data_IF_996360819828
#
_entry.id   IF_996360819828
#
_cell.length_a   1.000
_cell.length_b   1.000
_cell.length_c   1.000
_cell.angle_alpha   90.00
_cell.angle_beta   90.00
_cell.angle_gamma   90.00
#
_symmetry.space_group_name_H-M   'P 1'
#
loop_
_entity.id
_entity.type
_entity.pdbx_description
1 polymer ?
#
# COMPACT_ATOMS: atom_id res chain seq x y z
N UNK A 1 -4.51 2.56 6.33
CA UNK A 1 -4.20 3.49 6.58
C UNK A 1 -3.35 4.34 5.80
N UNK A 2 -2.26 5.68 6.10
CA UNK A 2 -1.34 5.39 5.17
C UNK A 2 -0.58 4.45 5.12
N UNK A 3 -0.25 4.22 3.31
CA UNK A 3 0.61 3.34 3.25
C UNK A 3 1.56 3.35 2.18
N UNK A 4 3.14 2.66 2.57
CA UNK A 4 4.42 3.07 1.49
C UNK A 4 4.94 1.85 1.37
N UNK A 5 6.14 2.22 0.39
CA UNK A 5 6.64 0.83 0.04
C UNK A 5 8.25 1.64 0.30
N UNK A 6 9.21 0.48 0.54
CA UNK A 6 10.14 0.60 0.75
C UNK A 6 11.52 -0.53 -0.41
N UNK A 7 11.28 -0.17 -0.97
CA UNK A 7 11.45 -1.00 -2.44
C UNK A 7 10.34 -2.43 -2.40
N UNK A 8 10.89 -3.27 -2.15
CA UNK A 8 9.74 -4.47 -2.34
C UNK A 8 8.97 -4.58 -1.12
N UNK A 9 9.15 -3.77 0.02
CA UNK A 9 8.34 -3.92 1.29
C UNK A 9 7.35 -3.40 1.41
N UNK A 10 6.06 -3.37 1.67
CA UNK A 10 5.09 -2.74 1.70
C UNK A 10 4.52 -2.99 3.35
N UNK A 11 4.28 -1.08 3.91
CA UNK A 11 4.69 -1.19 5.13
C UNK A 11 3.45 -0.08 5.64
N UNK A 12 2.40 -0.70 6.75
CA UNK A 12 1.48 0.47 6.89
C UNK A 12 1.85 1.35 8.01
N UNK A 13 1.31 2.22 8.73
CA UNK A 13 1.33 3.41 10.16
C UNK A 13 0.99 2.84 10.49
N UNK A 14 0.98 2.49 12.18
CA UNK A 14 0.39 2.21 13.50
C UNK A 14 0.70 2.67 14.13
N UNK A 15 0.03 3.69 15.03
CA UNK A 15 0.67 4.50 16.23
C UNK A 15 1.57 5.20 15.80
N UNK A 16 2.22 6.11 14.82
CA UNK A 16 2.75 6.72 14.53
C UNK A 16 4.06 6.24 13.69
N UNK A 17 4.25 4.64 13.81
CA UNK A 17 5.25 3.99 13.67
C UNK A 17 4.92 3.28 12.05
N UNK A 18 6.07 3.16 11.65
CA UNK A 18 6.02 2.25 10.35
C UNK A 18 6.26 0.73 10.29
N UNK A 19 5.57 0.16 10.03
CA UNK A 19 5.50 -1.27 10.81
C UNK A 19 5.48 -2.50 9.54
N UNK A 20 6.56 -3.04 9.56
CA UNK A 20 6.12 -3.77 8.15
C UNK A 20 4.46 -4.44 7.55
N UNK A 21 4.00 -4.77 6.69
CA UNK A 21 2.71 -5.33 6.45
C UNK A 21 3.11 -6.75 5.72
N UNK A 22 3.93 -6.70 4.26
CA UNK A 22 4.36 -7.77 3.49
C UNK A 22 5.61 -7.46 2.58
N UNK A 23 6.28 -8.22 2.14
CA UNK A 23 7.00 -7.97 1.40
C UNK A 23 6.53 -9.02 -0.26
N UNK A 24 6.65 -7.99 -1.20
CA UNK A 24 6.09 -8.03 -2.54
C UNK A 24 7.16 -8.70 -3.48
N UNK A 25 7.24 -9.85 -4.44
CA UNK A 25 8.15 -10.35 -5.12
C UNK A 25 9.01 -9.46 -6.02
N UNK A 26 8.14 -8.37 -6.58
CA UNK A 26 8.97 -7.19 -7.27
C UNK A 26 8.88 -5.78 -6.53
N UNK A 27 9.31 -4.70 -7.08
CA UNK A 27 8.62 -3.12 -6.74
C UNK A 27 7.80 -2.84 -7.72
N UNK A 28 7.46 -3.01 -8.74
CA UNK A 28 6.12 -3.34 -9.06
C UNK A 28 4.78 -3.52 -8.49
N UNK A 29 5.08 -4.79 -8.10
CA UNK A 29 4.38 -5.31 -7.03
C UNK A 29 4.00 -4.81 -5.62
N UNK A 30 4.96 -4.43 -5.41
CA UNK A 30 4.07 -3.39 -4.04
C UNK A 30 4.13 -2.50 -4.31
N UNK A 31 3.96 -1.66 -4.90
CA UNK A 31 2.99 -0.55 -5.56
C UNK A 31 1.85 -1.01 -6.13
N UNK A 32 1.69 -1.94 -7.48
CA UNK A 32 -0.01 -2.45 -7.60
C UNK A 32 -0.63 -2.90 -5.80
N UNK A 33 0.04 -3.58 -5.13
CA UNK A 33 -0.58 -3.50 -3.50
C UNK A 33 -0.75 -2.59 -2.96
N UNK A 34 -0.10 -1.25 -3.18
CA UNK A 34 -0.49 -0.32 -2.14
C UNK A 34 -1.70 0.32 -3.50
N UNK A 35 -2.01 0.24 -4.36
CA UNK A 35 -2.99 0.67 -4.90
C UNK A 35 -4.52 0.15 -4.82
N UNK A 36 -4.41 -1.42 -4.73
CA UNK A 36 -5.14 -2.16 -3.93
C UNK A 36 -5.65 -1.66 -2.81
N UNK A 37 -4.59 -1.34 -1.90
CA UNK A 37 -4.86 -1.31 -0.22
C UNK A 37 -5.51 -0.17 -0.07
N UNK A 38 -5.34 0.73 -0.91
CA UNK A 38 -5.81 2.22 -0.90
C UNK A 38 -7.20 2.19 -1.43
N UNK A 39 -7.49 1.56 -2.46
CA UNK A 39 -8.91 0.82 -3.27
C UNK A 39 -9.72 0.53 -2.11
N UNK A 40 -8.92 -0.93 -1.50
CA UNK A 40 -10.21 -1.29 -0.21
C UNK A 40 -10.36 -0.26 0.77
N UNK A 41 -9.14 0.60 1.12
CA UNK A 41 -10.03 1.17 1.83
C UNK A 41 -11.22 2.72 2.07
N UNK A 42 -10.63 3.44 0.50
CA UNK A 42 -11.40 4.81 0.45
C UNK A 42 -12.81 4.02 -0.50
N UNK A 43 -13.00 2.80 -0.59
CA UNK A 43 -14.06 1.81 -1.67
C UNK A 43 -12.86 1.98 -2.98
N UNK A 44 -13.74 1.59 -4.01
CA UNK A 44 -12.71 1.51 -5.69
C UNK A 44 -13.50 2.78 -6.19
N UNK A 45 -12.95 4.21 -5.91
CA UNK A 45 -12.67 5.50 -6.78
C UNK A 45 -12.48 5.01 -7.58
N UNK A 46 -12.95 4.76 -8.51
CA UNK A 46 -13.33 4.59 -10.83
C UNK A 46 -13.32 5.99 -10.01
N UNK A 47 -11.95 6.62 -10.56
CA UNK A 47 -12.00 7.86 -11.20
C UNK A 47 -12.36 7.93 -12.24
N UNK A 48 -13.93 7.92 -12.71
CA UNK A 48 -14.21 8.38 -14.08
C UNK A 48 -14.36 9.80 -14.06
N UNK A 49 -12.75 9.89 -14.49
CA UNK A 49 -12.62 11.56 -15.39
C UNK A 49 -12.10 10.93 -16.84
#
# INVERSE_FOLDING_TARGET
MPWRTRGKEVQKKVNGKWVHHATAKSVENAYAMIRLLRAVKHGWKTDRV
#
